data_IF_009061483867
#
_entry.id   IF_009061483867
#
_cell.length_a   1.000
_cell.length_b   1.000
_cell.length_c   1.000
_cell.angle_alpha   90.00
_cell.angle_beta   90.00
_cell.angle_gamma   90.00
#
_symmetry.space_group_name_H-M   'P 1'
#
loop_
_entity.id
_entity.type
_entity.pdbx_description
1 polymer ?
#
# COMPACT_ATOMS: atom_id res chain seq x y z
N UNK A 1 5.49 9.44 -8.18
CA UNK A 1 5.45 11.12 -9.11
C UNK A 1 4.65 11.50 -7.46
N UNK A 2 4.86 12.72 -7.25
CA UNK A 2 3.96 13.32 -6.62
C UNK A 2 2.50 13.92 -6.99
N UNK A 3 1.31 13.72 -5.74
CA UNK A 3 0.19 13.65 -6.13
C UNK A 3 -0.36 15.20 -5.40
N UNK A 4 -0.68 15.85 -6.18
CA UNK A 4 -1.14 17.26 -5.68
C UNK A 4 -2.65 17.02 -5.05
N UNK A 5 -3.69 16.01 -5.33
CA UNK A 5 -4.80 15.31 -4.82
C UNK A 5 -4.92 14.73 -3.51
N UNK A 6 -3.65 14.99 -2.78
CA UNK A 6 -3.66 14.54 -1.41
C UNK A 6 -4.40 15.02 -0.04
N UNK A 7 -5.24 14.74 0.13
CA UNK A 7 -5.65 15.91 1.13
C UNK A 7 -4.35 16.39 2.01
N UNK A 8 -3.03 15.90 2.73
CA UNK A 8 -2.60 16.30 3.53
C UNK A 8 -1.52 17.28 3.12
N UNK A 9 -1.21 18.36 2.92
CA UNK A 9 -0.16 19.17 2.19
C UNK A 9 1.39 18.87 2.77
N UNK A 10 1.57 18.38 3.85
CA UNK A 10 3.10 17.59 3.36
C UNK A 10 3.20 16.37 2.76
N UNK A 11 2.35 15.80 2.54
CA UNK A 11 2.18 14.98 1.57
C UNK A 11 2.13 15.26 0.37
N UNK A 12 1.79 16.42 -0.56
CA UNK A 12 1.26 16.74 -1.90
C UNK A 12 2.34 16.68 -2.89
N UNK A 13 3.71 17.08 -1.99
CA UNK A 13 5.10 17.39 -2.67
C UNK A 13 5.93 16.05 -2.37
N UNK A 14 5.40 14.78 -1.80
CA UNK A 14 6.55 13.88 -1.92
C UNK A 14 5.88 12.76 -3.01
N UNK A 15 7.52 12.31 -3.44
CA UNK A 15 7.44 11.48 -4.46
C UNK A 15 6.39 9.85 -3.96
N UNK A 16 5.67 9.23 -4.52
CA UNK A 16 4.90 7.86 -4.26
C UNK A 16 5.49 7.10 -5.40
N UNK A 17 5.34 5.63 -5.07
CA UNK A 17 5.42 4.52 -5.84
C UNK A 17 3.89 3.59 -5.78
N UNK A 18 3.26 3.77 -6.56
CA UNK A 18 2.29 1.97 -6.45
C UNK A 18 3.45 1.10 -5.79
N UNK A 19 3.44 0.20 -5.31
CA UNK A 19 3.69 -1.10 -4.96
C UNK A 19 2.25 -2.10 -4.62
N UNK A 20 2.79 -3.13 -5.27
CA UNK A 20 1.49 -4.47 -4.81
C UNK A 20 2.60 -5.33 -4.70
N UNK A 21 2.10 -6.17 -4.06
CA UNK A 21 2.88 -7.16 -2.60
C UNK A 21 1.39 -8.51 -3.10
N UNK A 22 1.78 -9.67 -3.86
CA UNK A 22 1.10 -11.21 -3.82
C UNK A 22 2.01 -11.98 -3.25
N UNK A 23 0.98 -12.13 -2.21
CA UNK A 23 1.51 -13.68 -1.12
C UNK A 23 0.45 -14.81 -1.60
N UNK A 24 1.54 -16.10 -1.53
CA UNK A 24 1.48 -16.99 -2.36
C UNK A 24 1.51 -17.95 -1.61
N UNK A 25 0.89 -19.23 -1.12
CA UNK A 25 0.90 -20.28 -0.39
C UNK A 25 1.71 -21.56 -1.32
N UNK A 26 2.39 -22.04 0.23
CA UNK A 26 3.89 -22.82 -0.93
C UNK A 26 3.48 -24.24 -0.71
N UNK A 27 2.34 -24.04 -0.03
CA UNK A 27 1.81 -25.71 -0.07
C UNK A 27 0.29 -25.84 -1.17
N UNK A 28 0.43 -24.55 -1.46
CA UNK A 28 -1.13 -24.85 -2.50
C UNK A 28 -0.29 -25.52 -3.30
N UNK A 29 -1.03 -26.46 -3.84
CA UNK A 29 -1.24 -27.16 -5.08
C UNK A 29 -1.28 -26.89 -6.23
N UNK A 30 -0.80 -26.31 -7.52
CA UNK A 30 -1.33 -25.67 -8.41
C UNK A 30 -2.40 -26.79 -9.30
N UNK A 31 -3.36 -26.27 -9.11
CA UNK A 31 -4.11 -27.09 -9.96
C UNK A 31 -4.50 -27.06 -11.53
N UNK A 32 -3.58 -27.30 -12.29
CA UNK A 32 -3.03 -26.75 -13.49
C UNK A 32 -3.25 -25.04 -14.06
N UNK A 33 -1.80 -25.35 -14.12
CA UNK A 33 -1.68 -23.44 -14.62
C UNK A 33 -0.39 -23.02 -13.72
N UNK A 34 -0.05 -22.03 -13.98
CA UNK A 34 0.78 -21.17 -12.65
C UNK A 34 -0.33 -20.59 -11.49
N UNK A 35 0.38 -20.70 -10.36
CA UNK A 35 -0.28 -20.63 -8.92
C UNK A 35 -0.67 -19.36 -9.11
N UNK A 36 -1.75 -19.07 -8.64
CA UNK A 36 -2.49 -17.53 -8.15
C UNK A 36 -2.46 -17.41 -6.73
N UNK A 37 -2.47 -15.49 -6.50
CA UNK A 37 -1.67 -15.59 -5.04
C UNK A 37 -3.15 -16.13 -4.13
N UNK A 38 -2.82 -16.24 -2.71
CA UNK A 38 -3.92 -16.18 -1.95
C UNK A 38 -4.68 -14.74 -1.51
N UNK A 39 -3.70 -13.86 -1.44
CA UNK A 39 -4.05 -12.49 -1.60
C UNK A 39 -3.29 -11.75 -2.44
N UNK A 40 -3.68 -10.60 -2.89
CA UNK A 40 -2.79 -9.34 -3.38
C UNK A 40 -2.91 -7.90 -2.58
N UNK A 41 -2.24 -7.28 -2.15
CA UNK A 41 -1.86 -6.19 -1.47
C UNK A 41 -1.48 -5.38 -2.36
N UNK A 42 -2.23 -3.88 -2.21
CA UNK A 42 -1.39 -2.99 -3.26
C UNK A 42 -1.92 -1.55 -2.50
N UNK A 43 -0.91 -1.00 -2.58
CA UNK A 43 -0.68 0.63 -2.00
C UNK A 43 0.29 1.63 -2.44
N UNK A 44 -0.26 2.83 -2.65
CA UNK A 44 1.10 3.94 -2.36
C UNK A 44 1.76 4.18 -1.16
N UNK A 45 3.18 4.07 -1.63
CA UNK A 45 4.38 4.08 -0.56
C UNK A 45 4.95 5.45 -0.67
N UNK A 46 4.79 6.42 -0.25
CA UNK A 46 5.85 7.57 -0.07
C UNK A 46 7.12 7.45 0.32
N UNK A 47 8.18 8.43 -0.13
CA UNK A 47 9.08 8.44 0.26
C UNK A 47 9.49 8.66 1.82
N UNK A 48 8.88 8.89 2.97
CA UNK A 48 8.60 9.48 3.99
C UNK A 48 7.94 8.25 5.23
N UNK A 49 8.41 7.06 3.72
CA UNK A 49 7.52 5.38 4.45
C UNK A 49 6.16 5.60 4.80
N UNK A 50 5.08 6.61 4.69
CA UNK A 50 4.06 6.58 4.66
C UNK A 50 3.30 5.66 3.46
N UNK A 51 2.07 4.99 3.86
CA UNK A 51 1.54 4.30 2.63
C UNK A 51 -0.30 4.86 3.36
N UNK A 52 -0.71 5.00 2.01
CA UNK A 52 -2.47 5.01 1.71
C UNK A 52 -2.96 4.30 0.27
N UNK A 53 -4.06 4.41 0.28
CA UNK A 53 -5.25 3.89 -0.65
C UNK A 53 -4.67 2.39 -0.85
N UNK A 54 -5.39 1.84 0.36
CA UNK A 54 -4.80 0.38 0.68
C UNK A 54 -5.83 -0.55 0.25
N UNK A 55 -4.94 -1.55 -0.42
CA UNK A 55 -6.40 -2.24 -1.46
C UNK A 55 -5.95 -3.75 -0.55
N UNK A 56 -6.76 -4.05 -0.37
CA UNK A 56 -6.13 -6.03 -0.08
C UNK A 56 -7.21 -7.11 -0.98
N UNK A 57 -7.03 -7.57 -2.10
CA UNK A 57 -8.10 -8.20 -2.84
C UNK A 57 -7.66 -10.11 -2.30
N UNK A 58 -8.83 -10.77 -1.66
CA UNK A 58 -9.23 -11.84 -1.39
C UNK A 58 -9.33 -12.76 -2.47
N UNK A 59 -9.71 -12.62 -3.68
CA UNK A 59 -10.30 -12.81 -5.13
C UNK A 59 -11.26 -12.73 -4.72
N UNK A 60 -12.11 -13.55 -3.65
CA UNK A 60 -13.58 -13.40 -3.16
C UNK A 60 -14.27 -12.16 -2.92
N UNK A 61 -13.88 -10.79 -2.65
CA UNK A 61 -13.99 -9.85 -2.01
C UNK A 61 -12.59 -8.92 -2.32
N UNK A 62 -12.95 -7.91 -2.00
CA UNK A 62 -11.51 -6.87 -1.89
C UNK A 62 -12.26 -5.89 -0.85
N UNK A 63 -11.06 -5.35 -0.41
CA UNK A 63 -10.95 -4.24 1.17
C UNK A 63 -10.58 -3.10 0.59
N UNK A 64 -11.02 -2.22 0.76
CA UNK A 64 -10.26 -0.94 0.66
C UNK A 64 -10.53 0.41 1.82
N UNK A 65 -8.85 0.40 1.78
CA UNK A 65 -8.91 1.61 3.14
C UNK A 65 -7.95 2.57 2.71
N UNK A 66 -9.09 3.66 2.97
CA UNK A 66 -8.56 5.17 2.62
C UNK A 66 -8.29 5.86 3.73
N UNK A 67 -6.80 6.80 3.58
CA UNK A 67 -6.75 7.31 4.76
C UNK A 67 -7.53 8.80 5.10
N UNK A 68 -8.13 8.78 6.06
CA UNK A 68 -8.88 10.07 6.58
C UNK A 68 -8.14 10.41 7.34
N UNK A 69 -7.37 10.63 8.46
CA UNK A 69 -6.82 11.35 9.10
C UNK A 69 -5.07 11.30 9.10
N UNK A 70 -3.82 12.13 9.08
CA UNK A 70 -2.68 11.69 9.47
C UNK A 70 -2.19 13.30 9.80
N UNK A 71 -1.38 13.12 10.97
CA UNK A 71 -1.24 14.00 12.04
C UNK A 71 0.56 13.70 12.21
N UNK A 72 0.87 14.47 11.15
CA UNK A 72 2.45 14.91 11.63
C UNK A 72 2.99 15.10 12.68
N UNK A 73 4.09 14.62 13.29
CA UNK A 73 4.56 14.61 14.21
C UNK A 73 5.93 14.93 13.94
N UNK A 74 6.51 16.59 14.99
CA UNK A 74 8.19 16.31 15.29
C UNK A 74 9.00 15.40 14.87
N UNK A 75 9.86 14.84 14.05
CA UNK A 75 11.01 13.83 14.70
C UNK A 75 11.77 14.81 15.39
N UNK A 76 11.87 14.37 17.00
CA UNK A 76 13.63 14.98 17.67
C UNK A 76 14.78 14.56 16.91
N UNK A 77 15.57 15.25 17.00
CA UNK A 77 17.17 14.31 16.14
C UNK A 77 17.25 13.55 17.29
N UNK A 78 17.94 12.42 16.13
CA UNK A 78 18.74 11.22 17.07
C UNK A 78 19.85 11.57 17.87
N UNK A 79 19.81 12.37 19.03
CA UNK A 79 21.53 11.81 19.41
C UNK A 79 22.49 10.58 19.48
#
# INVERSE_FOLDING_TARGET
>A
APDPSTANDVMKSLTRWPVTVSYYDRDAKAKDGEQTPVYAMSFELFENGVSRALVLDYNDFVISGALGKFDVRDSKPCN
#
